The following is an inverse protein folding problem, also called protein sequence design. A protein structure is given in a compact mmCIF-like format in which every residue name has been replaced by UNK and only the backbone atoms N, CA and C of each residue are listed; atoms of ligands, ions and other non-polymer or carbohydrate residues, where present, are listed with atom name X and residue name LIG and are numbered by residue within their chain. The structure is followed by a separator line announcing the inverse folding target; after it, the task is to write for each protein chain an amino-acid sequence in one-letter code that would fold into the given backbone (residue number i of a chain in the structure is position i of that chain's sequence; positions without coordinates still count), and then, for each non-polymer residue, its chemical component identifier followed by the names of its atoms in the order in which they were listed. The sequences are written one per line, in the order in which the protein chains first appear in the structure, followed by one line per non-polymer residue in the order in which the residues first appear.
data_IF_161744738502
#
_entry.id   IF_161744738502
#
_cell.length_a   1.000
_cell.length_b   1.000
_cell.length_c   1.000
_cell.angle_alpha   90.00
_cell.angle_beta   90.00
_cell.angle_gamma   90.00
#
_symmetry.space_group_name_H-M   'P 1'
#
loop_
_entity.id
_entity.type
_entity.pdbx_description
1 polymer ?
#
# COMPACT_ATOMS: atom_id res chain seq x y z
N UNK A 1 21.09 6.13 -13.38
CA UNK A 1 21.11 4.96 -12.61
C UNK A 1 21.20 5.94 -11.32
N UNK A 2 22.50 6.14 -10.50
CA UNK A 2 22.96 6.61 -9.68
C UNK A 2 22.39 8.13 -9.61
N UNK A 3 21.93 9.13 -10.76
CA UNK A 3 20.89 10.19 -10.11
C UNK A 3 19.61 10.00 -9.84
N UNK A 4 18.70 8.84 -10.03
CA UNK A 4 17.52 8.29 -9.55
C UNK A 4 17.87 7.72 -8.43
N UNK A 5 18.77 7.02 -8.28
CA UNK A 5 18.92 6.82 -6.74
C UNK A 5 19.23 7.91 -5.59
N UNK A 6 19.69 8.95 -5.82
CA UNK A 6 19.87 9.76 -5.81
C UNK A 6 18.69 11.15 -5.28
N UNK A 7 17.91 10.94 -6.20
CA UNK A 7 16.50 11.68 -6.52
C UNK A 7 15.60 10.90 -5.19
N UNK A 8 15.36 10.00 -5.29
CA UNK A 8 14.84 9.23 -5.00
C UNK A 8 14.69 9.36 -3.11
N UNK A 9 16.86 9.11 -2.81
CA UNK A 9 17.14 8.96 -1.39
C UNK A 9 16.41 10.99 -1.16
N UNK A 10 17.01 11.37 -1.85
CA UNK A 10 16.89 12.84 -1.03
C UNK A 10 15.29 13.32 -1.22
N UNK A 11 13.94 12.64 -2.54
CA UNK A 11 13.08 12.65 -2.02
C UNK A 11 12.60 11.91 -0.31
N UNK A 12 12.47 10.79 -0.02
CA UNK A 12 12.49 10.01 0.98
C UNK A 12 13.27 11.25 2.29
N UNK A 13 14.56 11.49 2.52
CA UNK A 13 14.96 12.29 2.89
C UNK A 13 14.40 13.81 3.46
N UNK A 14 14.08 14.09 2.28
CA UNK A 14 13.27 15.48 2.61
C UNK A 14 11.86 15.90 3.36
N UNK A 15 10.83 14.33 2.21
CA UNK A 15 9.81 14.24 3.19
C UNK A 15 9.72 13.07 4.83
N UNK A 16 10.49 12.43 4.72
CA UNK A 16 10.85 12.32 6.16
C UNK A 16 11.32 12.86 7.31
N UNK A 17 10.96 13.74 8.14
CA UNK A 17 11.28 14.10 8.68
C UNK A 17 11.87 13.04 9.94
N UNK A 18 12.37 12.37 10.34
CA UNK A 18 12.48 11.11 11.40
C UNK A 18 12.07 11.31 12.62
N UNK A 19 10.82 11.18 12.48
CA UNK A 19 10.17 10.41 13.97
C UNK A 19 10.08 9.06 13.35
N UNK A 20 10.96 8.32 12.81
CA UNK A 20 10.70 7.16 13.84
C UNK A 20 10.39 7.25 14.53
N UNK A 21 9.20 6.87 15.34
CA UNK A 21 9.39 6.63 16.67
C UNK A 21 9.91 5.08 17.01
N UNK A 22 10.81 5.40 17.71
CA UNK A 22 11.38 3.86 18.22
C UNK A 22 10.14 2.94 18.97
N UNK A 23 9.70 1.73 18.38
CA UNK A 23 9.08 1.34 18.67
C UNK A 23 8.92 0.80 20.19
N UNK A 24 10.49 0.51 20.31
CA UNK A 24 10.55 -0.08 21.51
C UNK A 24 10.32 1.08 22.83
N UNK A 25 10.40 2.37 22.66
CA UNK A 25 9.92 3.88 23.38
C UNK A 25 8.36 3.86 23.56
N UNK A 26 7.52 3.13 23.12
CA UNK A 26 6.40 3.34 23.54
C UNK A 26 5.30 2.02 23.66
N UNK A 27 4.33 2.08 24.47
CA UNK A 27 3.70 0.83 24.67
C UNK A 27 3.04 0.23 23.61
N UNK A 28 3.08 -0.81 23.71
CA UNK A 28 2.26 -1.68 22.30
C UNK A 28 0.66 -0.98 22.01
N UNK A 29 0.09 -0.71 23.25
CA UNK A 29 -1.23 -0.16 23.36
C UNK A 29 -1.00 1.25 22.17
N UNK A 30 -0.14 1.93 23.07
CA UNK A 30 -0.03 3.46 22.28
C UNK A 30 0.59 3.20 20.57
N UNK A 31 1.43 2.38 20.65
CA UNK A 31 1.69 2.30 19.00
C UNK A 31 0.36 1.75 18.31
N UNK A 32 -0.92 1.10 18.88
CA UNK A 32 -2.11 0.87 17.93
C UNK A 32 -2.53 2.08 18.28
N UNK A 33 -3.12 2.44 19.34
CA UNK A 33 -3.93 4.08 18.79
C UNK A 33 -3.11 4.69 18.09
N UNK A 34 -2.01 4.81 18.01
CA UNK A 34 -1.37 5.86 16.96
C UNK A 34 -1.20 5.66 15.63
N UNK A 35 -1.53 4.04 15.37
CA UNK A 35 -1.41 3.41 13.94
C UNK A 35 -2.82 3.38 13.47
N UNK A 36 -3.86 3.46 14.06
CA UNK A 36 -5.19 3.46 13.81
C UNK A 36 -5.62 5.16 13.40
N UNK A 37 -4.72 5.93 14.38
CA UNK A 37 -4.97 7.26 14.45
C UNK A 37 -4.62 7.56 12.62
N UNK A 38 -3.33 7.72 12.45
CA UNK A 38 -2.58 7.93 11.30
C UNK A 38 -3.01 7.14 9.80
N UNK A 39 -3.22 5.84 10.08
CA UNK A 39 -3.46 5.02 8.89
C UNK A 39 -5.28 4.06 8.99
N UNK A 40 -5.71 4.32 9.87
CA UNK A 40 -7.03 3.79 9.94
C UNK A 40 -8.12 3.91 9.34
N UNK A 41 -7.86 5.91 8.59
CA UNK A 41 -9.07 6.27 7.10
C UNK A 41 -8.73 5.75 6.18
N UNK A 42 -7.19 4.53 5.83
CA UNK A 42 -6.93 3.83 4.83
C UNK A 42 -7.51 3.20 4.19
N UNK A 43 -8.40 2.14 5.42
CA UNK A 43 -8.51 1.21 5.49
C UNK A 43 -10.30 1.03 5.25
N UNK A 44 -10.54 2.03 6.04
CA UNK A 44 -12.18 1.84 6.07
C UNK A 44 -12.99 2.62 5.48
N UNK A 45 -12.52 2.91 3.95
CA UNK A 45 -13.49 2.67 2.99
C UNK A 45 -13.81 1.20 2.14
N UNK A 46 -12.56 0.18 2.65
CA UNK A 46 -12.92 -1.11 2.12
C UNK A 46 -13.97 -1.71 3.07
N UNK A 47 -15.07 -2.22 2.73
CA UNK A 47 -15.99 -2.60 3.43
C UNK A 47 -15.79 -4.02 4.02
N UNK A 48 -14.37 -4.64 4.18
CA UNK A 48 -13.84 -5.83 5.17
C UNK A 48 -13.80 -5.13 6.15
N UNK A 49 -12.82 -3.98 5.87
CA UNK A 49 -12.02 -3.35 6.83
C UNK A 49 -12.73 -2.51 7.69
N UNK A 50 -13.75 -1.96 7.36
CA UNK A 50 -15.05 -1.21 7.58
C UNK A 50 -15.92 -2.19 8.77
N UNK A 51 -16.16 -3.60 8.49
CA UNK A 51 -16.77 -4.09 9.16
C UNK A 51 -15.83 -4.56 10.83
N UNK A 52 -14.72 -5.06 10.16
CA UNK A 52 -13.83 -5.62 11.73
C UNK A 52 -13.23 -4.54 12.07
N UNK A 53 -13.63 -3.37 12.01
CA UNK A 53 -13.06 -2.36 12.71
C UNK A 53 -14.25 -2.18 13.83
N UNK A 54 -15.56 -2.30 12.98
CA UNK A 54 -16.95 -2.20 13.96
C UNK A 54 -16.85 -3.47 15.22
N UNK A 55 -16.62 -4.67 14.16
CA UNK A 55 -16.89 -5.80 15.26
C UNK A 55 -15.62 -6.35 16.09
N UNK A 56 -15.00 -6.14 15.54
CA UNK A 56 -13.12 -6.76 16.18
C UNK A 56 -12.15 -5.16 16.35
N UNK A 57 -12.88 -4.00 17.04
CA UNK A 57 -11.42 -3.34 17.03
C UNK A 57 -10.22 -3.55 17.21
N UNK A 58 -9.92 -4.54 18.24
CA UNK A 58 -8.79 -4.20 18.40
C UNK A 58 -7.57 -5.12 16.99
N UNK A 59 -8.26 -6.28 16.40
CA UNK A 59 -7.94 -6.68 15.05
C UNK A 59 -7.52 -5.86 13.84
N UNK A 60 -8.27 -4.86 13.87
CA UNK A 60 -8.40 -3.95 13.57
C UNK A 60 -7.38 -3.14 13.68
N UNK A 61 -7.02 -2.88 15.37
CA UNK A 61 -5.72 -1.88 15.20
C UNK A 61 -4.29 -2.37 14.94
N UNK A 62 -4.00 -3.75 14.88
CA UNK A 62 -3.37 -4.86 14.56
C UNK A 62 -3.19 -4.68 13.59
N UNK A 63 -4.00 -5.05 12.08
CA UNK A 63 -4.09 -4.54 10.55
C UNK A 63 -3.49 -3.29 10.28
N UNK A 64 -4.18 -1.82 11.18
CA UNK A 64 -3.25 -0.99 10.98
C UNK A 64 -1.83 -0.89 10.90
N UNK A 65 -1.39 -1.55 12.61
CA UNK A 65 0.33 -1.60 12.51
C UNK A 65 0.66 -2.22 11.43
N UNK A 66 0.30 -3.45 10.88
CA UNK A 66 0.75 -4.24 9.83
C UNK A 66 0.60 -3.08 8.70
N UNK A 67 0.60 -2.47 8.20
CA UNK A 67 0.94 -1.79 7.08
C UNK A 67 1.63 -0.83 7.04
N UNK A 68 2.37 -1.29 5.67
CA UNK A 68 3.50 -0.62 5.38
C UNK A 68 3.70 0.67 4.25
N UNK A 69 4.07 1.39 4.72
CA UNK A 69 4.26 2.48 3.53
C UNK A 69 5.44 2.22 2.41
N UNK A 70 4.70 1.91 1.70
CA UNK A 70 5.94 1.71 0.34
C UNK A 70 6.04 3.04 -0.73
N UNK A 71 7.00 3.41 -1.28
CA UNK A 71 7.26 4.79 -2.28
C UNK A 71 7.87 3.86 -3.99
N UNK A 72 7.18 4.41 -4.22
CA UNK A 72 8.30 4.02 -5.74
C UNK A 72 8.04 5.25 -6.45
N UNK A 73 9.15 4.86 -7.77
CA UNK A 73 9.62 5.95 -8.72
C UNK A 73 8.90 6.31 -10.01
N UNK A 74 8.63 7.04 -10.72
CA UNK A 74 8.22 7.19 -12.19
C UNK A 74 8.75 6.13 -12.91
N UNK A 75 7.63 4.90 -13.19
CA UNK A 75 8.35 4.02 -14.56
C UNK A 75 8.70 2.85 -13.80
N UNK A 76 8.52 2.58 -12.39
CA UNK A 76 8.12 1.37 -11.32
C UNK A 76 6.95 0.55 -11.44
N UNK A 77 7.27 -0.61 -11.54
CA UNK A 77 6.05 -1.54 -11.30
C UNK A 77 5.49 -1.90 -9.91
N UNK A 78 4.54 -1.46 -9.52
CA UNK A 78 4.36 -2.29 -8.30
C UNK A 78 4.49 -3.25 -7.96
N UNK A 79 3.24 -4.13 -9.11
CA UNK A 79 3.19 -5.58 -9.43
C UNK A 79 3.35 -5.98 -10.72
N UNK A 80 3.83 -6.80 -11.02
CA UNK A 80 3.82 -7.40 -12.65
C UNK A 80 2.97 -8.60 -12.71
N UNK A 81 2.18 -8.68 -13.98
CA UNK A 81 1.63 -10.10 -14.06
C UNK A 81 2.00 -11.27 -14.30
N UNK A 82 1.80 -12.39 -13.70
CA UNK A 82 2.18 -13.49 -13.57
C UNK A 82 3.41 -14.00 -12.32
N UNK A 83 3.89 -12.49 -11.46
CA UNK A 83 3.91 -12.93 -10.15
C UNK A 83 3.39 -13.40 -9.29
N UNK A 84 4.13 -13.80 -8.55
CA UNK A 84 3.02 -14.19 -6.93
C UNK A 84 2.67 -12.74 -6.21
N UNK A 85 1.28 -12.57 -5.89
CA UNK A 85 1.14 -11.76 -5.01
C UNK A 85 1.49 -12.04 -3.75
N UNK A 86 2.29 -10.77 -3.04
CA UNK A 86 2.79 -10.78 -1.72
C UNK A 86 2.07 -10.26 -0.71
N UNK A 87 0.90 -9.45 -1.07
CA UNK A 87 0.01 -8.60 -0.01
C UNK A 87 -0.99 -7.84 -1.00
N UNK A 88 -1.50 -7.16 -0.63
CA UNK A 88 -2.75 -6.32 -0.68
C UNK A 88 -2.20 -5.26 -0.82
N UNK A 89 -2.48 -4.28 -1.92
CA UNK A 89 -2.16 -2.64 -2.15
C UNK A 89 -3.09 -1.83 -1.95
N UNK A 90 -2.73 -0.59 -1.13
CA UNK A 90 -3.60 0.63 -1.35
C UNK A 90 -3.29 1.73 -1.89
N UNK A 91 -3.55 2.93 -2.91
CA UNK A 91 -3.29 3.90 -2.91
C UNK A 91 -3.42 5.06 -1.65
N UNK A 92 -2.03 5.48 -1.70
CA UNK A 92 -2.24 7.04 -1.20
C UNK A 92 -1.99 8.35 -1.63
N UNK A 93 -1.06 8.33 -2.51
CA UNK A 93 -0.69 9.43 -3.80
C UNK A 93 -0.23 9.11 -4.60
N UNK A 94 -0.75 9.29 -5.55
CA UNK A 94 0.17 9.35 -7.45
C UNK A 94 -0.86 9.27 -8.47
N UNK A 95 -0.41 8.78 -9.33
CA UNK A 95 -0.88 8.17 -10.34
C UNK A 95 -0.14 6.89 -10.85
N UNK A 96 -1.68 6.17 -11.32
CA UNK A 96 -1.07 4.57 -11.35
C UNK A 96 -1.73 3.82 -13.04
N UNK A 97 -1.06 3.22 -13.51
CA UNK A 97 -1.90 2.55 -14.79
C UNK A 97 -1.60 1.39 -14.58
N UNK A 98 -2.87 0.47 -14.74
CA UNK A 98 -3.33 -0.97 -14.57
C UNK A 98 -3.28 -1.49 -16.07
N UNK A 99 -2.30 -2.32 -16.18
CA UNK A 99 -2.83 -2.82 -17.64
C UNK A 99 -2.57 -4.87 -17.69
N UNK A 100 -3.37 -4.99 -18.44
CA UNK A 100 -3.78 -6.39 -18.29
C UNK A 100 -3.19 -6.53 -19.48
N UNK A 101 -2.18 -8.14 -19.73
CA UNK A 101 -2.21 -8.80 -21.08
C UNK A 101 -2.39 -8.76 -22.28
N UNK A 102 -3.62 -8.60 -22.53
CA UNK A 102 -4.18 -8.32 -23.82
C UNK A 102 -4.16 -7.87 -24.79
N UNK A 103 -2.63 -7.50 -25.08
CA UNK A 103 -1.99 -6.52 -26.07
C UNK A 103 -2.06 -5.12 -26.95
N UNK A 104 -3.29 -5.08 -26.28
CA UNK A 104 -3.92 -3.63 -26.14
C UNK A 104 -3.41 -2.39 -26.12
N UNK A 105 -2.74 -1.54 -26.44
CA UNK A 105 -2.52 0.06 -25.69
C UNK A 105 -3.31 0.69 -25.38
N UNK A 106 -4.52 0.15 -25.58
CA UNK A 106 -5.77 0.72 -24.96
C UNK A 106 -6.49 0.12 -23.29
N UNK A 107 -5.63 -0.89 -23.34
CA UNK A 107 -6.17 -1.69 -22.09
C UNK A 107 -5.44 -0.72 -20.44
N UNK A 108 -4.75 0.17 -20.56
CA UNK A 108 -4.51 0.54 -19.35
C UNK A 108 -5.60 1.71 -18.60
N UNK A 109 -5.98 1.27 -17.57
CA UNK A 109 -6.82 1.89 -16.24
C UNK A 109 -6.00 2.94 -15.32
N UNK A 110 -6.17 3.87 -15.86
CA UNK A 110 -5.82 5.24 -14.86
C UNK A 110 -6.24 5.40 -13.81
N UNK A 111 -5.62 5.26 -12.46
CA UNK A 111 -6.40 5.31 -10.96
C UNK A 111 -5.38 7.17 -10.62
N UNK A 112 -5.74 8.02 -9.81
CA UNK A 112 -5.19 8.77 -9.46
C UNK A 112 -5.99 9.04 -8.17
N UNK A 113 -4.87 9.42 -6.98
CA UNK A 113 -5.24 9.89 -5.99
C UNK A 113 -5.52 8.29 -4.75
N UNK A 114 -6.44 8.67 -3.38
CA UNK A 114 -6.38 7.85 -2.40
C UNK A 114 -7.40 6.25 -2.77
N UNK A 115 -7.24 5.43 -1.69
CA UNK A 115 -8.22 4.58 -1.50
C UNK A 115 -8.77 3.67 -3.00
N UNK A 116 -7.49 3.64 -3.78
CA UNK A 116 -7.86 2.51 -4.71
C UNK A 116 -7.20 0.72 -3.90
N UNK A 117 -8.09 -0.34 -4.00
CA UNK A 117 -7.38 -1.11 -3.55
C UNK A 117 -6.84 -2.04 -4.85
N UNK A 118 -6.20 -3.16 -4.34
CA UNK A 118 -5.55 -4.06 -5.08
C UNK A 118 -4.87 -5.18 -4.96
N UNK A 119 -5.25 -6.55 -5.55
CA UNK A 119 -4.68 -7.88 -5.22
C UNK A 119 -4.91 -8.58 -4.08
N UNK A 120 -6.41 -7.97 -3.09
CA UNK A 120 -7.07 -8.27 -2.09
C UNK A 120 -7.39 -9.89 -1.85
N UNK A 121 -7.06 -10.09 -3.00
CA UNK A 121 -6.90 -11.99 -2.80
C UNK A 121 -5.76 -12.88 -2.57
N UNK A 122 -4.50 -11.70 -2.29
CA UNK A 122 -3.50 -12.40 -1.64
C UNK A 122 -3.59 -12.43 0.06
N UNK A 123 -4.79 -11.83 0.84
CA UNK A 123 -5.16 -11.77 1.97
C UNK A 123 -5.73 -12.93 2.55
N UNK A 124 -6.48 -14.06 1.16
CA UNK A 124 -6.97 -14.94 1.99
C UNK A 124 -5.81 -16.39 1.29
N UNK A 125 -5.21 -16.24 0.28
CA UNK A 125 -5.02 -17.73 -0.76
C UNK A 125 -3.60 -17.30 -0.48
N UNK A 126 -2.50 -18.29 -0.05
CA UNK A 126 -1.19 -18.34 -0.42
C UNK A 126 -0.45 -17.92 -1.69
N UNK A 127 -1.09 -18.42 -2.58
CA UNK A 127 -0.70 -18.57 -4.48
C UNK A 127 -0.77 -17.99 -4.84
N UNK A 128 -1.69 -16.67 -4.60
CA UNK A 128 -2.39 -16.05 -5.95
C UNK A 128 -1.05 -15.10 -6.76
N UNK A 129 -1.63 -15.47 -7.79
CA UNK A 129 -0.66 -14.94 -9.04
C UNK A 129 -1.45 -13.54 -9.41
N UNK A 130 -0.78 -12.49 -9.95
CA UNK A 130 -1.41 -11.55 -10.42
C UNK A 130 -1.70 -11.41 -12.04
N UNK A 131 -3.23 -11.07 -12.22
CA UNK A 131 -3.68 -11.37 -13.45
C UNK A 131 -3.26 -9.46 -14.08
N UNK A 132 -2.57 -9.10 -13.77
CA UNK A 132 -2.88 -7.28 -14.04
C UNK A 132 -1.62 -6.94 -14.01
N UNK A 133 -0.77 -5.78 -14.46
CA UNK A 133 0.68 -4.93 -14.11
C UNK A 133 0.22 -3.86 -13.25
N UNK A 134 0.53 -3.31 -12.06
CA UNK A 134 0.44 -1.95 -11.62
C UNK A 134 1.51 -1.12 -11.96
N UNK A 135 1.49 -0.05 -12.42
CA UNK A 135 2.88 1.12 -12.74
C UNK A 135 2.59 2.14 -12.38
N UNK A 136 3.59 2.90 -12.05
CA UNK A 136 3.69 4.33 -11.35
C UNK A 136 4.21 5.46 -12.87
#
# INVERSE_FOLDING_TARGET
LIMRIMSFADYKLQRHSPISFDPDLISPLLAAELAMFQKGHLLTNHPMFSLTRSVFPKVFADICCALEKQLFYEGESVFVVGLLAKGMYITSHGSFCLRTDSGREQDCERFTGEYHFFAEAALFADAVVHDCTLDI
#
